data_IF_080976380070
#
_entry.id   IF_080976380070
#
_cell.length_a   1.000
_cell.length_b   1.000
_cell.length_c   1.000
_cell.angle_alpha   90.00
_cell.angle_beta   90.00
_cell.angle_gamma   90.00
#
_symmetry.space_group_name_H-M   'P 1'
#
loop_
_entity.id
_entity.type
_entity.pdbx_description
1 polymer ?
#
# COMPACT_ATOMS: atom_id res chain seq x y z
N UNK A 1 12.49 29.33 -17.14
CA UNK A 1 12.01 28.13 -18.32
C UNK A 1 11.42 27.35 -17.34
N UNK A 2 9.57 27.44 -17.00
CA UNK A 2 8.99 26.91 -16.09
C UNK A 2 8.93 25.45 -16.39
N UNK A 3 10.12 24.37 -14.92
CA UNK A 3 9.67 23.13 -15.05
C UNK A 3 7.68 23.32 -15.05
N UNK A 4 7.24 22.21 -16.20
CA UNK A 4 6.08 21.74 -16.05
C UNK A 4 6.25 21.00 -15.10
N UNK A 5 5.24 21.12 -14.27
CA UNK A 5 4.65 20.09 -13.02
C UNK A 5 3.82 18.83 -13.76
N UNK A 6 4.95 17.69 -14.03
CA UNK A 6 4.44 16.62 -14.31
C UNK A 6 3.10 16.40 -13.31
N UNK A 7 1.63 16.43 -14.08
CA UNK A 7 0.76 16.36 -13.30
C UNK A 7 0.07 14.68 -12.76
N UNK A 8 0.87 14.63 -11.57
CA UNK A 8 0.67 12.86 -10.71
C UNK A 8 -0.70 12.89 -10.84
N UNK A 9 -1.10 12.23 -11.76
CA UNK A 9 -2.24 11.45 -12.17
C UNK A 9 -2.21 9.86 -10.68
N UNK A 10 -2.72 9.69 -9.87
CA UNK A 10 -2.63 8.78 -8.95
C UNK A 10 -4.21 7.89 -8.81
N UNK A 11 -4.30 6.59 -9.78
CA UNK A 11 -5.87 6.04 -9.73
C UNK A 11 -5.68 4.81 -8.51
N UNK A 12 -4.68 4.49 -8.10
CA UNK A 12 -5.02 4.10 -6.43
C UNK A 12 -3.00 4.12 -5.73
N UNK A 13 -3.51 4.12 -4.31
CA UNK A 13 -2.24 3.87 -3.91
C UNK A 13 -2.30 2.70 -3.18
N UNK A 14 -1.31 1.36 -2.74
CA UNK A 14 -1.15 0.35 -1.83
C UNK A 14 -0.16 0.76 -1.45
N UNK A 15 -0.56 -0.18 -0.30
CA UNK A 15 0.59 0.33 1.00
C UNK A 15 0.50 -0.96 1.69
N UNK A 16 1.94 -1.78 1.49
CA UNK A 16 1.94 -2.70 2.22
C UNK A 16 3.14 -3.22 3.05
N UNK A 17 2.95 -3.73 3.72
CA UNK A 17 3.90 -4.10 5.09
C UNK A 17 3.52 -5.04 6.48
N UNK A 18 4.39 -5.02 7.27
CA UNK A 18 4.63 -6.33 8.24
C UNK A 18 4.93 -5.38 9.50
N UNK A 19 5.72 -6.32 10.53
CA UNK A 19 6.54 -6.10 11.58
C UNK A 19 7.00 -4.82 11.63
N UNK A 20 6.89 -3.45 12.58
CA UNK A 20 7.39 -1.89 12.19
C UNK A 20 6.42 -1.27 11.41
N UNK A 21 5.25 -1.95 10.77
CA UNK A 21 4.40 -0.99 9.50
C UNK A 21 3.17 -0.25 10.15
N UNK A 22 3.22 -0.72 11.65
CA UNK A 22 2.36 0.18 12.50
C UNK A 22 2.29 1.11 12.29
N UNK A 23 3.80 1.84 13.49
CA UNK A 23 4.26 2.74 13.54
C UNK A 23 4.39 3.87 12.59
N UNK A 24 5.09 3.30 11.85
CA UNK A 24 5.11 4.15 10.18
C UNK A 24 3.43 4.84 9.67
N UNK A 25 2.39 3.87 9.56
CA UNK A 25 1.49 4.04 9.79
C UNK A 25 0.66 5.26 9.95
N UNK A 26 0.54 4.83 11.64
CA UNK A 26 0.22 6.07 12.70
C UNK A 26 1.19 7.22 12.62
N UNK A 27 2.22 7.49 12.33
CA UNK A 27 2.82 8.93 11.74
C UNK A 27 2.34 9.20 10.05
N UNK A 28 1.62 8.42 9.31
CA UNK A 28 1.41 8.91 8.05
C UNK A 28 0.09 9.38 7.98
N UNK A 29 -0.76 8.64 8.51
CA UNK A 29 -2.40 8.52 8.17
C UNK A 29 -2.84 10.36 8.76
N UNK A 30 -2.26 11.03 10.35
CA UNK A 30 -2.58 11.94 10.65
C UNK A 30 -2.52 13.24 10.10
N UNK A 31 -1.71 13.31 8.68
CA UNK A 31 -0.73 13.55 8.14
C UNK A 31 -1.07 14.27 6.50
N UNK A 32 -2.30 13.26 6.80
CA UNK A 32 -2.66 12.60 4.80
C UNK A 32 -3.76 13.68 5.27
N UNK A 33 -4.15 14.99 3.72
CA UNK A 33 -4.75 15.95 3.61
C UNK A 33 -6.53 14.79 3.46
N UNK A 34 -7.41 15.14 3.92
CA UNK A 34 -9.21 14.97 3.76
C UNK A 34 -9.46 14.75 2.46
N UNK A 35 -8.68 15.86 1.64
CA UNK A 35 -9.23 15.90 0.33
C UNK A 35 -8.69 14.64 -1.31
N UNK A 36 -8.38 13.76 -0.34
CA UNK A 36 -7.54 12.62 -1.25
C UNK A 36 -8.02 11.98 -2.45
N UNK A 37 -8.01 11.93 -3.60
CA UNK A 37 -8.65 11.89 -4.56
C UNK A 37 -8.46 10.75 -5.20
N UNK A 38 -8.12 9.60 -4.47
CA UNK A 38 -7.82 8.39 -5.64
C UNK A 38 -8.11 7.07 -4.08
N UNK A 39 -8.30 5.74 -4.15
CA UNK A 39 -8.50 5.00 -3.24
C UNK A 39 -7.11 4.34 -3.07
N UNK A 40 -6.99 4.25 -1.25
CA UNK A 40 -6.29 3.79 -0.47
C UNK A 40 -6.28 2.17 -0.29
N UNK A 41 -5.31 1.28 -0.53
CA UNK A 41 -5.38 -0.25 0.03
C UNK A 41 -4.24 -0.35 1.25
N UNK A 42 -4.38 -1.05 2.35
CA UNK A 42 -4.04 -1.25 3.07
C UNK A 42 -3.74 -2.61 3.14
N UNK A 43 -2.67 -3.89 2.84
CA UNK A 43 -1.99 -4.95 2.99
C UNK A 43 -0.87 -4.80 4.08
N UNK A 44 -1.19 -5.53 5.78
CA UNK A 44 -0.59 -5.05 6.43
C UNK A 44 -0.72 -6.80 7.37
N UNK A 45 0.54 -7.68 7.41
CA UNK A 45 0.55 -8.77 7.83
C UNK A 45 0.37 -8.79 9.47
N UNK A 46 -1.02 -9.33 9.36
CA UNK A 46 -1.73 -9.38 11.10
C UNK A 46 -2.35 -11.08 11.47
N UNK A 47 -1.88 -11.11 12.70
CA UNK A 47 -2.89 -11.98 13.25
C UNK A 47 -4.69 -11.57 13.17
N UNK A 48 -5.29 -12.93 12.65
CA UNK A 48 -7.31 -12.70 12.53
C UNK A 48 -7.31 -12.44 13.73
N UNK A 49 -7.08 -12.51 15.12
CA UNK A 49 -7.50 -12.11 16.11
C UNK A 49 -7.56 -10.87 16.73
N UNK A 50 -7.24 -9.87 15.45
CA UNK A 50 -6.70 -8.51 15.45
C UNK A 50 -7.82 -7.67 14.49
N UNK A 51 -8.77 -8.18 14.16
CA UNK A 51 -9.51 -7.46 13.03
C UNK A 51 -9.71 -6.07 13.34
N UNK A 52 -10.81 -6.00 14.17
CA UNK A 52 -11.42 -4.62 14.55
C UNK A 52 -10.09 -3.47 15.18
N UNK A 53 -8.75 -3.97 15.85
CA UNK A 53 -8.21 -2.76 16.38
C UNK A 53 -7.07 -2.40 15.28
N UNK A 54 -6.93 -2.58 14.36
CA UNK A 54 -6.04 -1.64 13.26
C UNK A 54 -7.32 -0.72 12.68
N UNK A 55 -8.36 -1.58 12.16
CA UNK A 55 -9.31 -0.51 11.58
C UNK A 55 -9.87 0.83 12.58
N UNK A 56 -10.20 0.52 13.72
CA UNK A 56 -11.03 1.36 14.70
C UNK A 56 -9.16 2.23 15.00
N UNK A 57 -8.07 2.01 15.36
CA UNK A 57 -6.99 2.59 15.67
C UNK A 57 -6.95 3.54 14.28
N UNK A 58 -6.93 3.44 12.85
CA UNK A 58 -6.59 4.53 12.24
C UNK A 58 -7.97 5.19 11.92
N UNK A 59 -9.28 4.61 11.86
CA UNK A 59 -9.76 5.51 12.04
C UNK A 59 -10.12 6.99 13.08
N UNK A 60 -9.24 6.17 13.83
CA UNK A 60 -9.33 7.29 15.40
C UNK A 60 -8.13 8.39 14.78
N UNK A 61 -6.97 8.40 13.53
CA UNK A 61 -5.97 8.99 13.45
C UNK A 61 -6.14 9.70 12.04
N UNK A 62 -7.02 9.75 11.18
CA UNK A 62 -7.42 10.27 9.88
C UNK A 62 -8.69 10.80 9.82
N UNK A 63 -9.23 11.33 8.66
CA UNK A 63 -10.19 11.82 8.34
C UNK A 63 -10.98 11.19 7.20
N UNK A 64 -10.59 10.33 6.72
CA UNK A 64 -10.66 9.64 5.61
C UNK A 64 -11.51 8.28 6.18
N UNK A 65 -12.44 8.24 5.09
CA UNK A 65 -13.45 7.23 5.39
C UNK A 65 -12.17 5.68 5.72
N UNK A 66 -12.05 5.18 6.95
CA UNK A 66 -11.60 3.62 6.85
C UNK A 66 -12.42 2.43 6.92
N UNK A 67 -12.20 1.71 6.02
CA UNK A 67 -13.00 0.42 6.51
C UNK A 67 -12.30 -1.26 6.20
N UNK A 68 -12.43 -2.11 6.93
CA UNK A 68 -12.26 -3.27 6.21
C UNK A 68 -12.75 -3.65 4.69
N UNK A 69 -12.39 -4.58 3.89
CA UNK A 69 -12.47 -4.56 2.48
C UNK A 69 -13.64 -5.70 2.61
N UNK A 70 -14.55 -5.17 1.49
CA UNK A 70 -15.80 -6.26 1.29
C UNK A 70 -15.26 -6.97 0.10
N UNK A 71 -16.19 -8.12 -0.16
CA UNK A 71 -16.21 -9.06 -1.84
C UNK A 71 -17.00 -7.92 -2.47
N UNK A 72 -16.39 -7.84 -3.72
CA UNK A 72 -16.95 -7.14 -5.05
C UNK A 72 -17.18 -5.53 -4.11
N UNK A 73 -16.51 -4.92 -3.59
CA UNK A 73 -16.63 -3.53 -3.20
C UNK A 73 -15.79 -3.00 -4.47
N UNK A 74 -16.45 -1.78 -4.82
CA UNK A 74 -15.82 -1.10 -5.80
C UNK A 74 -14.22 -0.07 -4.67
N UNK A 75 -13.49 0.19 -5.23
CA UNK A 75 -12.35 1.22 -5.15
C UNK A 75 -12.60 2.59 -4.85
N UNK A 76 -13.31 3.13 -4.35
CA UNK A 76 -13.99 4.60 -4.68
C UNK A 76 -12.62 5.31 -3.85
N UNK A 77 -12.68 6.79 -4.31
CA UNK A 77 -11.69 7.96 -4.06
C UNK A 77 -11.40 7.94 -2.49
N UNK A 78 -10.73 8.67 -2.12
CA UNK A 78 -11.00 9.43 -0.41
C UNK A 78 -11.20 7.99 0.51
N UNK A 79 -11.01 7.03 0.31
CA UNK A 79 -11.80 5.92 1.34
C UNK A 79 -10.06 4.57 0.81
N UNK A 80 -10.30 4.48 2.43
CA UNK A 80 -9.10 3.54 3.05
C UNK A 80 -9.44 2.31 3.25
N UNK A 81 -8.93 1.40 2.32
CA UNK A 81 -9.61 -0.39 2.46
C UNK A 81 -8.47 -1.21 3.18
N UNK A 82 -8.72 -1.88 4.07
CA UNK A 82 -7.75 -2.79 4.77
C UNK A 82 -8.23 -4.22 4.20
N UNK A 83 -7.07 -4.38 3.99
CA UNK A 83 -6.98 -6.21 3.85
C UNK A 83 -7.50 -6.92 4.61
N UNK A 84 -8.85 -7.94 4.95
CA UNK A 84 -9.03 -8.78 5.82
C UNK A 84 -8.02 -9.13 6.13
N UNK A 85 -8.06 -9.97 7.35
CA UNK A 85 -7.12 -11.47 8.05
C UNK A 85 -7.56 -12.64 7.18
N UNK A 86 -6.31 -13.58 7.23
CA UNK A 86 -6.87 -14.80 6.45
C UNK A 86 -7.47 -15.05 5.09
N UNK A 87 -7.66 -13.46 4.28
CA UNK A 87 -7.82 -13.50 2.43
C UNK A 87 -6.55 -12.99 1.79
N UNK A 88 -6.44 -13.13 0.52
CA UNK A 88 -5.50 -12.54 -0.27
C UNK A 88 -6.87 -11.85 -0.78
N UNK A 89 -6.21 -10.08 -0.94
CA UNK A 89 -6.99 -8.95 -1.18
C UNK A 89 -6.20 -8.67 -2.96
N UNK A 90 -7.12 -9.07 -4.01
CA UNK A 90 -7.18 -8.84 -5.05
C UNK A 90 -7.88 -7.80 -5.74
N UNK A 91 -7.30 -6.78 -6.61
CA UNK A 91 -8.13 -6.14 -7.49
C UNK A 91 -8.11 -6.50 -8.93
N UNK A 92 -9.84 -6.57 -9.23
CA UNK A 92 -10.27 -7.03 -10.48
C UNK A 92 -10.37 -5.84 -11.43
N UNK A 93 -10.44 -6.35 -12.75
CA UNK A 93 -10.04 -5.44 -14.07
C UNK A 93 -10.97 -3.75 -14.18
N UNK A 94 -12.17 -4.27 -13.38
CA UNK A 94 -13.86 -3.43 -12.73
C UNK A 94 -13.09 -2.33 -11.94
N UNK A 95 -12.00 -2.30 -11.09
CA UNK A 95 -11.87 -2.18 -10.37
C UNK A 95 -12.70 -2.41 -8.96
N UNK A 96 -13.52 -3.25 -8.69
CA UNK A 96 -13.93 -4.23 -7.66
C UNK A 96 -12.64 -5.31 -6.60
N UNK A 97 -13.39 -5.23 -5.60
CA UNK A 97 -12.30 -5.86 -4.84
C UNK A 97 -12.52 -7.66 -4.58
N UNK A 98 -11.44 -8.52 -4.85
CA UNK A 98 -11.85 -9.97 -4.81
C UNK A 98 -11.41 -9.95 -3.61
N UNK A 99 -11.64 -11.11 -2.48
CA UNK A 99 -11.55 -11.75 -1.34
C UNK A 99 -11.22 -13.18 -1.84
N UNK A 100 -10.25 -13.59 -1.79
CA UNK A 100 -9.60 -15.23 -1.86
C UNK A 100 -9.01 -16.17 -1.01
N UNK A 101 -9.12 -16.85 -0.40
CA UNK A 101 -9.03 -17.71 0.16
C UNK A 101 -8.03 -19.17 0.07
N UNK A 102 -7.35 -18.73 -1.34
CA UNK A 102 -5.91 -20.01 -1.70
C UNK A 102 -5.35 -20.29 -0.66
N UNK A 103 -4.08 -21.05 -1.11
CA UNK A 103 -3.47 -21.52 -0.56
C UNK A 103 -2.11 -19.82 -0.01
N UNK A 104 -1.56 -20.15 1.51
CA UNK A 104 -0.57 -18.83 1.29
C UNK A 104 0.35 -18.52 0.13
N UNK A 105 0.55 -17.74 0.26
CA UNK A 105 1.93 -16.95 -0.48
C UNK A 105 2.75 -16.22 0.38
N UNK A 106 4.05 -16.52 0.45
CA UNK A 106 5.22 -16.01 1.43
C UNK A 106 4.87 -16.61 2.81
N UNK A 107 4.45 -17.12 2.95
CA UNK A 107 3.81 -18.10 4.41
C UNK A 107 3.06 -17.17 5.06
N UNK A 108 2.44 -15.78 3.95
CA UNK A 108 1.15 -14.83 4.52
C UNK A 108 0.03 -15.01 3.91
N UNK A 109 -1.13 -14.71 4.43
CA UNK A 109 -2.36 -14.04 4.29
C UNK A 109 -3.13 -13.13 4.77
N UNK A 110 -3.43 -11.83 4.63
CA UNK A 110 -2.69 -11.44 3.27
C UNK A 110 -1.65 -11.53 2.84
N UNK A 111 -1.18 -12.05 1.60
CA UNK A 111 0.14 -11.37 0.85
C UNK A 111 0.21 -10.55 -0.25
N UNK A 112 1.35 -9.34 0.77
CA UNK A 112 1.52 -7.77 -0.49
C UNK A 112 1.72 -8.13 -1.49
N UNK A 113 2.84 -9.40 -2.39
CA UNK A 113 2.82 -9.42 -3.61
C UNK A 113 1.28 -9.84 -4.12
N UNK A 114 0.71 -10.65 -3.93
CA UNK A 114 -0.67 -10.50 -4.43
C UNK A 114 -1.66 -9.65 -4.81
N UNK A 115 -1.70 -8.41 -3.81
CA UNK A 115 -2.50 -7.34 -4.26
C UNK A 115 -1.74 -6.13 -5.28
N UNK A 116 -0.45 -6.22 -5.15
CA UNK A 116 0.76 -5.53 -5.65
C UNK A 116 1.03 -6.28 -7.26
N UNK A 117 0.53 -7.09 -7.71
CA UNK A 117 0.37 -7.90 -8.17
C UNK A 117 -0.88 -7.11 -9.68
N UNK A 118 -2.07 -7.56 -8.59
CA UNK A 118 -3.65 -7.53 -9.33
C UNK A 118 -3.55 -6.32 -9.50
N UNK A 119 -3.04 -5.57 -8.59
CA UNK A 119 -3.17 -3.74 -9.05
C UNK A 119 -2.24 -2.85 -9.93
N UNK A 120 -1.28 -3.85 -10.53
CA UNK A 120 -0.17 -3.06 -11.69
C UNK A 120 -0.66 -3.76 -12.78
N UNK A 121 -1.47 -4.52 -13.01
CA UNK A 121 -2.55 -4.97 -13.94
C UNK A 121 -3.61 -3.66 -14.63
N UNK A 122 -4.06 -3.21 -13.32
CA UNK A 122 -5.26 -2.68 -13.36
C UNK A 122 -5.09 -1.11 -13.33
N UNK A 123 -3.81 -0.92 -12.88
CA UNK A 123 -4.04 0.70 -12.49
C UNK A 123 -2.49 0.98 -13.30
N UNK A 124 -1.63 0.24 -13.70
CA UNK A 124 -1.02 0.61 -14.75
C UNK A 124 0.11 1.66 -14.18
N UNK A 125 0.12 2.71 -15.13
CA UNK A 125 1.46 3.67 -14.78
C UNK A 125 0.93 4.61 -13.53
N UNK A 126 -0.40 4.44 -13.35
CA UNK A 126 -0.99 5.53 -12.30
C UNK A 126 -1.33 5.10 -11.09
N UNK A 127 -0.83 3.44 -10.98
CA UNK A 127 -0.39 2.64 -9.59
C UNK A 127 1.08 3.37 -8.96
N UNK A 128 0.62 3.54 -7.68
CA UNK A 128 1.69 3.54 -6.55
C UNK A 128 1.74 2.56 -5.56
N UNK A 129 2.85 2.14 -5.31
CA UNK A 129 3.05 1.04 -4.06
C UNK A 129 3.51 1.67 -3.40
N UNK A 130 3.17 1.45 -1.81
CA UNK A 130 4.69 2.03 -0.70
C UNK A 130 4.82 0.78 -0.59
N UNK A 131 5.84 0.19 -0.03
CA UNK A 131 6.48 -0.81 0.54
C UNK A 131 7.26 -0.55 2.10
N UNK A 132 6.83 -1.24 3.23
CA UNK A 132 7.11 -0.63 4.77
C UNK A 132 8.12 -2.00 5.04
N UNK A 133 8.42 -1.17 6.76
CA UNK A 133 9.02 -2.36 7.76
C UNK A 133 8.00 -3.50 7.28
N UNK A 134 9.18 -4.95 7.42
CA UNK A 134 8.81 -6.05 7.73
C UNK A 134 9.99 -7.56 7.73
N UNK A 135 9.74 -8.52 7.97
CA UNK A 135 10.69 -9.57 8.41
C UNK A 135 10.89 -10.53 7.30
N UNK A 136 9.87 -10.09 6.37
CA UNK A 136 10.04 -11.35 5.22
C UNK A 136 10.15 -10.59 3.38
N UNK A 137 10.49 -10.85 2.46
CA UNK A 137 10.24 -10.63 1.45
C UNK A 137 9.05 -9.81 0.49
N UNK A 138 7.97 -10.72 1.10
CA UNK A 138 6.96 -10.42 0.37
C UNK A 138 6.62 -8.41 0.13
N UNK A 139 5.99 -8.51 -1.10
CA UNK A 139 6.04 -7.16 -1.70
C UNK A 139 7.02 -7.11 -2.94
N UNK A 140 8.10 -8.03 -2.69
CA UNK A 140 9.21 -7.52 -3.58
C UNK A 140 9.00 -7.85 -5.20
N UNK A 141 8.05 -9.54 -5.17
CA UNK A 141 7.68 -9.43 -6.57
C UNK A 141 6.54 -8.83 -7.47
N UNK A 142 5.64 -8.47 -6.01
CA UNK A 142 4.85 -7.45 -6.65
C UNK A 142 5.32 -6.01 -7.21
N UNK A 143 6.39 -5.42 -6.67
CA UNK A 143 6.87 -4.52 -6.83
C UNK A 143 7.80 -4.26 -8.13
N UNK A 144 8.02 -5.74 -8.63
CA UNK A 144 9.06 -6.19 -10.03
C UNK A 144 7.38 -5.93 -10.76
N UNK A 145 5.67 -6.69 -10.64
CA UNK A 145 5.40 -6.42 -11.53
C UNK A 145 4.95 -4.73 -11.47
N UNK A 146 4.92 -3.85 -10.55
CA UNK A 146 4.50 -2.62 -10.61
C UNK A 146 5.28 -2.00 -11.78
N UNK A 147 6.89 -2.16 -11.67
CA UNK A 147 7.35 -1.30 -12.22
C UNK A 147 7.45 -2.40 -13.95
N UNK A 148 7.37 -3.15 -14.15
CA UNK A 148 6.56 -3.97 -15.08
C UNK A 148 5.30 -3.00 -16.35
N UNK A 149 4.41 -2.49 -15.22
CA UNK A 149 3.62 -1.95 -15.37
C UNK A 149 3.68 -0.45 -15.55
N UNK A 150 5.05 -0.12 -15.39
CA UNK A 150 5.18 1.33 -15.36
C UNK A 150 4.46 2.01 -14.03
N UNK A 151 4.15 1.42 -13.13
CA UNK A 151 3.64 2.18 -11.97
C UNK A 151 4.44 2.67 -10.89
N UNK A 152 4.40 3.72 -9.70
CA UNK A 152 5.70 4.06 -9.29
C UNK A 152 5.79 3.53 -8.09
N UNK A 153 6.96 2.47 -7.60
CA UNK A 153 7.46 2.05 -6.69
C UNK A 153 8.05 2.90 -5.63
N UNK A 154 7.57 2.86 -4.38
CA UNK A 154 8.27 3.53 -2.89
C UNK A 154 8.34 2.88 -2.09
N UNK A 155 9.50 2.89 -1.55
CA UNK A 155 10.29 2.07 -0.65
C UNK A 155 10.66 2.52 0.88
N UNK A 156 10.25 2.13 2.04
CA UNK A 156 10.85 2.78 3.37
C UNK A 156 12.15 2.47 3.28
N UNK A 157 12.52 3.80 3.48
CA UNK A 157 14.33 3.64 3.82
C UNK A 157 14.56 2.47 4.63
N UNK A 158 15.97 1.82 3.90
CA UNK A 158 15.70 0.48 5.29
C UNK A 158 16.79 0.96 6.24
N UNK A 159 17.16 2.06 6.41
CA UNK A 159 17.46 2.64 7.92
C UNK A 159 17.11 3.14 8.93
N UNK A 160 15.73 3.61 8.29
CA UNK A 160 14.88 4.15 9.40
C UNK A 160 13.74 3.04 9.57
N UNK A 161 13.41 1.79 8.86
CA UNK A 161 12.86 0.99 9.07
C UNK A 161 12.75 0.05 10.30
N UNK A 162 12.02 -0.32 10.91
CA UNK A 162 12.20 -0.66 12.87
C UNK A 162 12.67 -2.12 12.35
N UNK A 163 12.09 -3.10 11.06
CA UNK A 163 12.35 -4.21 10.63
C UNK A 163 12.37 -3.87 9.06
N UNK A 164 13.86 -3.70 9.06
CA UNK A 164 14.69 -3.24 7.75
C UNK A 164 14.75 -4.54 6.83
N UNK A 165 14.46 -5.85 6.82
CA UNK A 165 14.44 -6.68 5.65
C UNK A 165 13.87 -6.50 4.51
N UNK A 166 12.56 -6.25 4.46
CA UNK A 166 11.46 -6.10 3.61
C UNK A 166 11.61 -4.87 2.71
N UNK A 167 12.29 -3.91 3.24
CA UNK A 167 12.64 -2.80 2.15
C UNK A 167 14.14 -3.12 2.04
N UNK A 168 14.89 -3.51 2.44
CA UNK A 168 16.40 -4.14 2.36
C UNK A 168 16.19 -4.68 0.76
N UNK A 169 15.31 -6.01 0.95
CA UNK A 169 15.21 -7.01 -0.48
C UNK A 169 14.71 -6.27 -1.33
N UNK A 170 13.71 -5.19 -1.27
CA UNK A 170 12.92 -4.53 -2.20
C UNK A 170 13.88 -3.56 -2.88
N UNK A 171 14.83 -2.97 -2.12
CA UNK A 171 15.99 -1.92 -2.68
C UNK A 171 17.08 -2.70 -3.74
N UNK A 172 17.10 -4.26 -2.98
CA UNK A 172 18.35 -4.70 -3.36
C UNK A 172 17.71 -5.54 -5.00
N UNK A 173 16.41 -5.56 -5.65
CA UNK A 173 15.77 -6.26 -6.30
C UNK A 173 14.58 -5.72 -7.49
N UNK A 174 14.68 -4.05 -7.27
CA UNK A 174 13.44 -3.33 -7.75
C UNK A 174 13.88 -1.90 -7.72
N UNK A 175 13.66 -1.75 -9.27
CA UNK A 175 14.20 -0.03 -9.28
C UNK A 175 13.38 0.63 -8.77
N UNK A 176 13.27 1.52 -7.48
CA UNK A 176 12.51 2.50 -6.59
C UNK A 176 12.68 3.79 -7.87
N UNK A 177 11.23 4.37 -7.58
CA UNK A 177 11.03 5.57 -8.39
C UNK A 177 11.61 6.43 -6.95
N UNK A 178 11.14 6.25 -5.73
CA UNK A 178 11.97 7.04 -4.81
C UNK A 178 12.05 6.13 -3.28
N UNK A 179 13.42 6.01 -2.68
CA UNK A 179 13.53 5.82 -1.34
C UNK A 179 12.86 6.76 0.17
N UNK A 180 11.79 6.78 1.04
CA UNK A 180 11.49 7.90 1.81
C UNK A 180 11.64 7.16 2.65
N UNK A 181 12.27 8.29 4.12
CA UNK A 181 11.97 8.14 5.67
C UNK A 181 10.10 8.26 5.58
N UNK A 182 9.66 7.59 7.44
CA UNK A 182 8.26 7.54 7.33
C UNK A 182 8.08 8.87 7.15
N UNK A 183 8.85 9.48 7.99
CA UNK A 183 8.04 11.62 7.90
C UNK A 183 8.31 12.37 6.51
N UNK A 184 8.59 11.35 5.43
CA UNK A 184 8.54 12.13 4.37
C UNK A 184 7.16 11.80 3.69
N UNK A 185 6.83 10.43 4.04
CA UNK A 185 5.55 9.54 3.12
C UNK A 185 4.45 10.06 3.01
N UNK A 186 3.77 10.77 4.10
CA UNK A 186 2.72 11.73 4.15
C UNK A 186 2.72 12.96 3.29
N UNK A 187 4.04 13.80 3.02
CA UNK A 187 3.88 14.97 2.64
C UNK A 187 3.84 14.63 0.86
N UNK A 188 4.52 12.90 0.58
CA UNK A 188 4.70 12.81 -0.75
C UNK A 188 3.27 12.38 -1.08
N UNK A 189 2.50 11.37 -0.39
CA UNK A 189 1.17 10.99 -0.76
C UNK A 189 0.33 12.08 -0.85
N UNK A 190 -0.02 13.25 -0.93
CA UNK A 190 -0.47 14.48 -0.35
C UNK A 190 0.11 15.07 -2.00
N UNK A 191 0.99 14.94 -2.30
CA UNK A 191 1.35 15.68 -3.65
C UNK A 191 1.03 14.66 -4.77
N UNK A 192 0.16 13.60 -4.91
CA UNK A 192 -0.16 12.60 -5.41
C UNK A 192 -1.55 13.39 -6.14
N UNK A 193 -2.34 14.05 -5.53
CA UNK A 193 -3.51 14.97 -5.70
C UNK A 193 -3.64 15.32 -6.65
N UNK A 194 -3.01 15.62 -7.39
CA UNK A 194 -3.12 16.77 -8.34
C UNK A 194 -2.74 18.15 -8.00
#
# INVERSE_FOLDING_TARGET
MAETVDSISCGALIIGGSAGSLDVLLEIFPALRNDISFPIVLVVHRKASNQSLLTDLLKSRTTLTVSEAEEKEFLNAGKVFIAPADYHMLIEEDQSISLDYSEKVNYSRPSIDVTFQSAAEVFKEKLVCILLSGSNADGVEGLKSVNNYSGRVVIQNPRTAIMPYMPQQAVLNVEPHIILDSYDMANYINKLNG
#
